data_IF_153344482111
#
_entry.id   IF_153344482111
#
_cell.length_a   1.000
_cell.length_b   1.000
_cell.length_c   1.000
_cell.angle_alpha   90.00
_cell.angle_beta   90.00
_cell.angle_gamma   90.00
#
_symmetry.space_group_name_H-M   'P 1'
#
loop_
_entity.id
_entity.type
_entity.pdbx_description
1 polymer ?
#
# COMPACT_ATOMS: atom_id res chain seq x y z
N UNK A 1 0.89 15.53 -27.67
CA UNK A 1 -0.08 16.63 -27.24
C UNK A 1 -0.77 14.91 -26.77
N UNK A 2 -0.21 15.42 -25.20
CA UNK A 2 -1.31 14.69 -23.98
C UNK A 2 -2.33 15.00 -24.10
N UNK A 3 -3.11 14.72 -23.74
CA UNK A 3 -4.70 14.45 -24.17
C UNK A 3 -5.18 14.88 -22.71
N UNK A 4 -5.14 15.91 -22.66
CA UNK A 4 -5.85 16.60 -21.67
C UNK A 4 -6.73 16.86 -20.87
N UNK A 5 -7.93 15.77 -21.04
CA UNK A 5 -8.77 14.99 -20.62
C UNK A 5 -8.90 14.60 -18.96
N UNK A 6 -9.09 16.24 -18.39
CA UNK A 6 -8.99 15.70 -17.09
C UNK A 6 -10.61 15.49 -16.50
N UNK A 7 -10.54 14.22 -16.96
CA UNK A 7 -12.04 14.04 -17.04
C UNK A 7 -12.02 12.53 -15.08
N UNK A 8 -11.57 13.86 -14.26
CA UNK A 8 -12.29 13.02 -13.23
C UNK A 8 -11.90 11.54 -12.56
N UNK A 9 -11.37 10.92 -14.07
CA UNK A 9 -11.03 9.25 -13.55
C UNK A 9 -9.30 8.95 -12.30
N UNK A 10 -9.40 8.21 -12.17
CA UNK A 10 -8.09 7.35 -11.94
C UNK A 10 -6.92 7.24 -12.95
N UNK A 11 -5.66 7.99 -12.63
CA UNK A 11 -4.83 8.45 -13.74
C UNK A 11 -4.04 6.75 -13.96
N UNK A 12 -3.68 6.78 -14.96
CA UNK A 12 -2.25 6.11 -15.18
C UNK A 12 -1.51 7.06 -14.83
N UNK A 13 -0.27 6.14 -14.49
CA UNK A 13 1.33 7.03 -14.61
C UNK A 13 2.39 6.48 -14.61
N UNK A 14 3.05 6.67 -15.76
CA UNK A 14 4.51 5.68 -16.34
C UNK A 14 5.37 5.73 -14.88
N UNK A 15 6.38 5.06 -14.83
CA UNK A 15 7.50 5.29 -14.62
C UNK A 15 8.63 6.55 -14.33
N UNK A 16 8.59 7.19 -15.58
CA UNK A 16 9.24 8.08 -15.74
C UNK A 16 8.92 9.73 -15.40
N UNK A 17 7.56 9.51 -14.72
CA UNK A 17 7.10 10.59 -14.32
C UNK A 17 7.79 11.14 -12.81
N UNK A 18 8.17 12.37 -12.97
CA UNK A 18 8.38 13.12 -11.41
C UNK A 18 7.21 13.48 -10.67
N UNK A 19 6.20 12.38 -10.36
CA UNK A 19 5.09 12.78 -9.56
C UNK A 19 5.44 13.71 -8.13
N UNK A 20 6.71 13.50 -7.77
CA UNK A 20 7.02 14.17 -6.19
C UNK A 20 7.39 15.04 -6.68
N UNK A 21 7.48 15.90 -7.66
CA UNK A 21 8.11 17.28 -7.65
C UNK A 21 7.06 18.38 -6.95
N UNK A 22 7.65 19.27 -6.30
CA UNK A 22 7.27 20.18 -5.89
C UNK A 22 7.02 19.48 -4.52
N UNK A 23 7.06 18.58 -3.70
CA UNK A 23 7.00 18.12 -2.21
C UNK A 23 8.08 18.05 -1.67
N UNK A 24 8.54 18.21 -0.40
CA UNK A 24 9.38 18.36 0.41
C UNK A 24 9.68 17.06 0.96
N UNK A 25 8.32 16.42 1.24
CA UNK A 25 8.68 14.71 2.35
C UNK A 25 7.67 14.21 1.72
N UNK A 26 8.04 13.04 1.20
CA UNK A 26 7.68 11.91 0.67
C UNK A 26 7.26 11.12 1.82
N UNK A 27 6.16 10.09 2.24
CA UNK A 27 6.13 9.34 2.60
C UNK A 27 5.23 8.04 2.10
N UNK A 28 5.72 7.27 1.54
CA UNK A 28 5.83 6.06 0.58
C UNK A 28 5.51 4.56 1.44
N UNK A 29 4.63 4.13 1.45
CA UNK A 29 3.95 3.08 2.37
C UNK A 29 3.23 1.31 1.35
N UNK A 30 4.05 0.76 1.39
CA UNK A 30 3.95 -0.42 0.66
C UNK A 30 3.20 -1.23 1.05
N UNK A 31 2.30 -2.01 0.49
CA UNK A 31 1.74 -3.96 0.76
C UNK A 31 2.70 -4.67 1.39
N UNK A 32 1.60 -5.13 2.22
CA UNK A 32 2.27 -6.91 2.79
C UNK A 32 1.10 -7.28 4.13
N UNK A 33 -0.16 -6.76 3.52
CA UNK A 33 -1.49 -7.45 4.82
C UNK A 33 -1.41 -7.00 5.53
N UNK A 34 -2.18 -7.63 6.81
CA UNK A 34 -2.73 -7.34 7.96
C UNK A 34 -1.13 -6.90 8.59
N UNK A 35 0.00 -7.88 8.65
CA UNK A 35 0.65 -7.57 9.77
C UNK A 35 1.47 -6.32 9.62
N UNK A 36 1.92 -5.86 8.15
CA UNK A 36 2.34 -4.80 7.72
C UNK A 36 1.61 -3.79 8.01
N UNK A 37 0.59 -3.77 8.13
CA UNK A 37 -0.54 -2.69 8.94
C UNK A 37 -0.30 -2.50 9.76
N UNK A 38 -0.28 -3.33 10.80
CA UNK A 38 -0.06 -3.44 12.51
C UNK A 38 1.74 -3.11 12.66
N UNK A 39 2.65 -3.42 12.00
CA UNK A 39 4.33 -3.06 11.62
C UNK A 39 4.22 -1.55 11.20
N UNK A 40 3.95 -1.06 9.84
CA UNK A 40 3.59 0.22 10.22
C UNK A 40 3.10 1.50 10.78
N UNK A 41 1.78 1.02 11.54
CA UNK A 41 1.43 2.12 12.68
C UNK A 41 2.03 2.46 13.57
N UNK A 42 3.19 1.06 14.12
CA UNK A 42 3.83 0.65 15.38
C UNK A 42 5.23 1.82 14.79
N UNK A 43 5.52 1.46 13.81
CA UNK A 43 6.86 2.46 13.19
C UNK A 43 6.75 3.73 13.72
N UNK A 44 5.83 4.12 12.41
CA UNK A 44 5.44 5.55 11.95
C UNK A 44 5.01 5.89 13.83
N UNK A 45 3.96 5.12 14.81
CA UNK A 45 4.09 5.97 15.85
C UNK A 45 5.55 6.25 16.92
N UNK A 46 6.05 4.85 16.77
CA UNK A 46 7.15 4.96 17.74
C UNK A 46 8.18 6.26 17.20
N UNK A 47 8.36 6.39 15.63
CA UNK A 47 9.02 7.27 15.51
C UNK A 47 8.67 8.85 15.61
N UNK A 48 7.15 9.11 15.56
CA UNK A 48 6.47 10.12 16.29
C UNK A 48 6.93 10.67 17.49
N UNK A 49 7.01 9.20 19.16
CA UNK A 49 7.09 9.78 19.68
C UNK A 49 8.52 9.84 20.46
N UNK A 50 9.94 9.28 19.32
CA UNK A 50 10.66 9.84 19.22
C UNK A 50 10.99 11.13 18.93
N UNK A 51 10.39 12.00 18.81
CA UNK A 51 10.36 13.21 17.81
C UNK A 51 10.40 13.63 16.23
N UNK A 52 10.42 12.48 15.23
CA UNK A 52 10.29 12.40 14.50
C UNK A 52 8.65 12.92 13.87
N UNK A 53 8.58 13.92 12.86
CA UNK A 53 7.47 14.70 12.66
C UNK A 53 7.21 13.61 11.45
N UNK A 54 6.68 12.96 11.04
CA UNK A 54 6.18 12.27 9.88
C UNK A 54 5.14 12.59 9.77
N UNK A 55 4.07 13.33 10.39
CA UNK A 55 2.89 14.02 9.93
C UNK A 55 3.02 15.55 8.95
N UNK A 56 4.19 15.44 9.03
CA UNK A 56 4.80 16.68 8.14
C UNK A 56 4.70 16.33 6.63
N UNK A 57 4.54 14.55 6.24
CA UNK A 57 4.81 14.55 4.85
C UNK A 57 3.16 15.58 4.18
N UNK A 58 4.14 16.04 2.91
CA UNK A 58 2.99 16.70 2.18
C UNK A 58 2.82 16.00 0.70
N UNK A 59 3.61 14.54 0.50
CA UNK A 59 3.28 13.65 -0.12
C UNK A 59 3.06 11.99 0.57
N UNK A 60 2.22 11.43 0.72
CA UNK A 60 2.09 10.11 1.41
C UNK A 60 1.17 9.11 0.12
N UNK A 61 2.05 8.40 -0.36
CA UNK A 61 1.68 7.20 -1.08
C UNK A 61 1.24 5.94 -0.63
N UNK A 62 0.40 5.42 -0.87
CA UNK A 62 0.40 4.25 0.08
C UNK A 62 -0.46 3.48 -0.91
N UNK A 63 -0.17 1.66 -1.51
CA UNK A 63 -0.53 0.38 -1.63
C UNK A 63 -0.80 -0.41 -1.08
N UNK A 64 -2.31 -0.46 -1.03
CA UNK A 64 -2.58 -2.15 -0.19
C UNK A 64 -3.05 -1.87 1.14
N UNK A 65 -2.08 -2.73 1.75
CA UNK A 65 -1.97 -2.13 3.58
C UNK A 65 -1.65 -1.05 3.81
N UNK A 66 -0.21 -0.69 3.13
CA UNK A 66 0.06 1.01 2.78
C UNK A 66 -0.95 2.04 2.90
N UNK A 67 -1.89 1.80 1.84
CA UNK A 67 -2.95 2.79 1.51
C UNK A 67 -3.89 2.96 2.73
N UNK A 68 -4.02 1.88 4.03
CA UNK A 68 -4.65 2.35 4.73
C UNK A 68 -3.85 2.86 5.42
N UNK A 69 -2.56 2.62 6.21
CA UNK A 69 -1.40 3.45 7.08
C UNK A 69 -1.61 4.85 6.45
N UNK A 70 -1.30 5.33 5.31
CA UNK A 70 -1.24 6.16 4.40
C UNK A 70 -2.39 7.11 4.51
N UNK A 71 -4.14 6.58 4.41
CA UNK A 71 -4.97 7.42 4.73
C UNK A 71 -5.25 7.58 6.42
N UNK A 72 -4.37 7.39 7.08
CA UNK A 72 -4.91 7.47 8.43
C UNK A 72 -3.47 8.52 9.18
N UNK A 73 -2.49 8.24 8.39
CA UNK A 73 -1.14 9.44 8.80
C UNK A 73 -1.51 10.79 8.16
N UNK A 74 -2.14 10.67 6.70
CA UNK A 74 -2.50 11.65 6.07
C UNK A 74 -3.50 12.73 7.01
N UNK A 75 -4.62 11.88 7.53
CA UNK A 75 -5.54 12.57 7.87
C UNK A 75 -5.48 12.62 9.93
N UNK A 76 -4.20 12.62 9.79
CA UNK A 76 -3.60 12.98 11.44
C UNK A 76 -4.39 12.41 12.54
N UNK A 77 -4.39 10.53 12.30
CA UNK A 77 -5.07 9.73 12.77
C UNK A 77 -4.13 8.60 13.49
N UNK A 78 -2.85 8.91 13.79
CA UNK A 78 -2.00 8.13 13.56
C UNK A 78 -1.47 7.48 15.22
N UNK A 79 -1.36 8.30 16.12
CA UNK A 79 -1.57 8.23 17.49
C UNK A 79 -3.00 7.44 17.97
N UNK A 80 -3.82 7.86 17.31
CA UNK A 80 -5.62 7.19 18.21
C UNK A 80 -5.77 5.87 17.10
N UNK A 81 -5.11 5.89 16.34
CA UNK A 81 -5.11 4.22 15.58
C UNK A 81 -4.23 3.23 16.00
N UNK A 82 -2.93 4.06 16.45
CA UNK A 82 -1.87 3.03 16.84
C UNK A 82 -2.21 2.44 18.37
N UNK A 83 -2.75 3.20 19.21
CA UNK A 83 -3.15 3.28 20.78
C UNK A 83 -4.63 1.92 20.60
N UNK A 84 -5.61 1.90 19.40
CA UNK A 84 -6.54 0.76 18.85
C UNK A 84 -5.97 -0.40 18.57
N UNK A 85 -4.76 -0.48 17.49
CA UNK A 85 -3.82 -1.52 17.50
C UNK A 85 -3.54 -2.35 18.40
N UNK A 86 -3.12 -1.66 19.58
CA UNK A 86 -2.30 -1.95 20.40
C UNK A 86 -3.29 -2.78 21.42
N UNK A 87 -4.56 -1.78 21.52
CA UNK A 87 -5.77 -2.93 22.58
C UNK A 87 -5.92 -4.08 21.87
N UNK A 88 -6.26 -3.77 20.28
CA UNK A 88 -6.44 -5.04 19.58
C UNK A 88 -5.62 -5.95 19.53
N UNK A 89 -4.12 -5.90 19.53
CA UNK A 89 -3.36 -7.20 19.76
C UNK A 89 -3.48 -7.67 21.30
N UNK A 90 -3.79 -7.17 22.16
CA UNK A 90 -3.67 -7.44 23.41
C UNK A 90 -5.36 -8.52 23.40
N UNK A 91 -6.09 -8.40 22.58
CA UNK A 91 -7.52 -9.06 22.89
C UNK A 91 -7.25 -9.92 21.28
N UNK A 92 -6.70 -11.31 20.47
CA UNK A 92 -6.63 -11.68 19.42
C UNK A 92 -8.33 -11.87 18.73
N UNK A 93 -9.00 -12.54 20.17
CA UNK A 93 -10.40 -13.11 19.42
C UNK A 93 -10.96 -11.37 18.77
N UNK A 94 -11.25 -10.38 18.91
CA UNK A 94 -12.19 -9.35 18.21
C UNK A 94 -11.46 -9.46 16.39
N UNK A 95 -10.15 -9.96 16.31
CA UNK A 95 -9.62 -9.47 15.07
C UNK A 95 -9.91 -10.62 14.12
N UNK A 96 -10.41 -11.54 15.07
CA UNK A 96 -10.79 -13.36 14.10
C UNK A 96 -12.48 -12.53 13.17
N UNK A 97 -13.22 -11.92 13.71
CA UNK A 97 -14.20 -10.93 12.98
C UNK A 97 -13.74 -10.65 11.77
N UNK A 98 -12.93 -10.54 11.94
CA UNK A 98 -12.09 -9.30 10.63
C UNK A 98 -11.85 -9.88 9.17
N UNK A 99 -11.43 -11.55 9.71
CA UNK A 99 -10.15 -12.13 8.86
C UNK A 99 -11.48 -13.40 8.22
N UNK A 100 -12.03 -13.57 7.11
CA UNK A 100 -12.65 -14.59 6.32
C UNK A 100 -12.29 -16.10 6.73
N UNK A 101 -13.56 -16.62 7.24
CA UNK A 101 -12.95 -17.70 7.50
C UNK A 101 -13.89 -18.48 6.76
N UNK A 102 -12.90 -19.32 5.46
CA UNK A 102 -13.65 -20.02 4.47
C UNK A 102 -12.14 -20.55 3.58
N UNK A 103 -12.72 -21.76 3.37
CA UNK A 103 -11.91 -22.41 1.79
C UNK A 103 -12.23 -21.42 0.61
N UNK A 104 -11.17 -21.01 -0.44
CA UNK A 104 -10.97 -20.31 -1.29
C UNK A 104 -12.03 -21.33 -2.32
N UNK A 105 -12.66 -20.30 -2.86
CA UNK A 105 -13.80 -20.87 -3.96
C UNK A 105 -12.76 -21.46 -5.08
N UNK A 106 -12.75 -22.45 -6.73
CA UNK A 106 -11.51 -22.56 -7.22
C UNK A 106 -11.49 -21.35 -8.14
N UNK A 107 -12.25 -20.66 -8.47
CA UNK A 107 -12.42 -19.48 -8.91
C UNK A 107 -11.38 -18.28 -8.64
N UNK A 108 -11.24 -18.36 -6.75
CA UNK A 108 -10.83 -17.22 -6.17
C UNK A 108 -9.35 -18.03 -5.77
N UNK A 109 -9.41 -19.24 -5.85
CA UNK A 109 -7.61 -20.08 -5.67
C UNK A 109 -6.53 -20.08 -7.30
N UNK A 110 -7.55 -20.03 -8.27
CA UNK A 110 -6.90 -19.75 -9.36
C UNK A 110 -6.61 -18.49 -9.54
N UNK A 111 -7.07 -17.27 -9.23
CA UNK A 111 -6.64 -15.62 -8.96
C UNK A 111 -5.31 -15.29 -8.48
N UNK A 112 -5.72 -16.31 -7.45
CA UNK A 112 -4.09 -16.12 -6.10
C UNK A 112 -3.14 -16.97 -6.94
N UNK A 113 -3.39 -17.73 -7.34
CA UNK A 113 -2.35 -18.69 -7.71
C UNK A 113 -1.62 -18.10 -8.83
N UNK A 114 -2.39 -17.73 -10.10
CA UNK A 114 -2.11 -16.25 -11.30
C UNK A 114 -0.81 -15.24 -10.86
N UNK A 115 -1.49 -14.62 -9.70
CA UNK A 115 -1.14 -13.23 -9.18
C UNK A 115 0.72 -13.99 -8.29
N UNK A 116 0.38 -15.10 -7.73
CA UNK A 116 1.65 -15.39 -6.85
C UNK A 116 2.37 -16.04 -7.35
N UNK A 117 2.27 -16.36 -8.66
CA UNK A 117 3.22 -17.53 -9.70
C UNK A 117 3.55 -16.31 -10.82
N UNK A 118 3.22 -14.97 -10.99
CA UNK A 118 4.01 -14.29 -11.71
C UNK A 118 5.13 -13.86 -11.76
N UNK A 119 5.66 -13.95 -12.65
CA UNK A 119 7.46 -13.48 -12.50
C UNK A 119 7.51 -12.26 -13.33
N UNK A 120 6.60 -11.71 -13.60
CA UNK A 120 6.77 -9.99 -14.51
C UNK A 120 5.35 -9.57 -14.04
N UNK A 121 5.87 -7.65 -14.30
CA UNK A 121 4.61 -6.95 -14.47
C UNK A 121 4.61 -6.19 -16.21
N UNK A 122 4.27 -7.38 -17.13
CA UNK A 122 4.33 -7.11 -18.10
C UNK A 122 2.50 -6.58 -18.55
N UNK A 123 2.27 -6.03 -19.34
CA UNK A 123 0.48 -5.78 -19.79
C UNK A 123 -0.04 -6.66 -19.63
N UNK A 124 0.19 -8.07 -20.56
CA UNK A 124 -0.75 -8.97 -20.52
C UNK A 124 -0.52 -9.88 -19.67
N UNK A 125 0.64 -9.67 -18.73
CA UNK A 125 0.72 -10.62 -17.12
C UNK A 125 -0.44 -9.86 -16.55
N UNK A 126 -0.54 -8.66 -16.33
CA UNK A 126 -1.23 -8.18 -15.26
C UNK A 126 -2.59 -7.68 -15.97
N UNK A 127 -3.06 -8.01 -17.03
CA UNK A 127 -4.34 -8.28 -17.59
C UNK A 127 -4.63 -9.92 -17.21
N UNK A 128 -3.90 -10.62 -17.64
CA UNK A 128 -4.34 -11.94 -17.15
C UNK A 128 -4.87 -12.56 -15.58
N UNK A 129 -4.46 -11.46 -14.87
CA UNK A 129 -4.21 -11.56 -13.73
C UNK A 129 -5.80 -10.77 -12.72
N UNK A 130 -6.12 -9.46 -13.66
CA UNK A 130 -7.20 -8.82 -13.80
C UNK A 130 -8.19 -9.90 -14.27
N UNK A 131 -8.10 -10.69 -15.26
CA UNK A 131 -9.82 -11.19 -15.69
C UNK A 131 -9.68 -12.69 -15.01
N UNK A 132 -8.74 -12.62 -14.17
CA UNK A 132 -8.95 -14.10 -13.22
C UNK A 132 -9.44 -13.46 -11.96
N UNK A 133 -9.33 -11.93 -11.69
CA UNK A 133 -9.51 -11.42 -10.33
C UNK A 133 -11.52 -10.98 -10.31
N UNK A 134 -11.39 -10.65 -12.04
CA UNK A 134 -12.89 -10.59 -12.50
C UNK A 134 -13.99 -11.65 -12.28
N UNK A 135 -13.12 -12.65 -12.39
CA UNK A 135 -13.61 -13.92 -12.46
C UNK A 135 -14.21 -14.70 -11.43
N UNK A 136 -13.32 -13.84 -10.31
CA UNK A 136 -13.48 -15.32 -9.09
C UNK A 136 -14.79 -14.62 -8.25
N UNK A 137 -15.46 -16.06 -7.77
CA UNK A 137 -16.32 -15.77 -6.86
C UNK A 137 -16.23 -15.27 -5.46
N UNK A 138 -15.76 -13.93 -5.42
CA UNK A 138 -15.73 -13.22 -4.53
C UNK A 138 -16.77 -12.66 -3.82
N UNK A 139 -16.73 -12.16 -2.73
CA UNK A 139 -18.04 -11.31 -2.27
C UNK A 139 -18.15 -9.98 -2.59
N UNK A 140 -18.87 -9.46 -2.76
CA UNK A 140 -19.53 -7.90 -3.63
C UNK A 140 -18.13 -7.00 -2.96
N UNK A 141 -17.88 -6.08 -4.12
CA UNK A 141 -17.19 -4.97 -3.70
C UNK A 141 -17.57 -4.37 -2.67
N UNK A 142 -18.52 -3.39 -2.25
CA UNK A 142 -19.11 -2.95 -1.11
C UNK A 142 -18.81 -2.82 -0.13
N UNK A 143 -18.46 -5.16 0.31
CA UNK A 143 -18.32 -5.36 1.05
C UNK A 143 -16.95 -5.22 1.62
N UNK A 144 -15.84 -4.84 0.93
CA UNK A 144 -14.66 -4.00 1.10
C UNK A 144 -14.60 -3.13 1.68
N UNK A 145 -14.85 -1.90 0.79
CA UNK A 145 -15.37 -0.32 0.90
C UNK A 145 -16.19 -0.35 2.25
N UNK A 146 -16.79 -1.16 2.68
CA UNK A 146 -17.79 -0.87 3.79
C UNK A 146 -16.95 -0.81 5.16
N UNK A 147 -16.27 -2.46 5.24
CA UNK A 147 -15.58 -2.47 6.33
C UNK A 147 -14.17 -1.39 6.13
N UNK A 148 -13.73 -1.29 5.24
CA UNK A 148 -12.32 0.21 5.23
C UNK A 148 -13.33 1.39 5.54
N UNK A 149 -14.09 1.74 4.83
CA UNK A 149 -14.97 2.73 5.49
C UNK A 149 -15.03 2.68 7.30
N UNK A 150 -15.66 1.95 7.39
CA UNK A 150 -15.96 2.03 9.06
C UNK A 150 -13.96 1.82 10.18
N UNK A 151 -13.46 1.35 9.30
CA UNK A 151 -11.83 1.47 9.77
C UNK A 151 -11.29 3.24 10.14
N UNK A 152 -11.47 4.07 8.61
CA UNK A 152 -10.51 4.66 8.07
C UNK A 152 -11.60 6.18 8.89
N UNK A 153 -12.86 5.85 8.80
CA UNK A 153 -13.71 6.69 8.72
C UNK A 153 -13.45 8.63 8.27
N UNK A 154 -12.92 8.50 7.63
CA UNK A 154 -12.44 9.73 6.89
C UNK A 154 -13.51 9.74 5.66
N UNK A 155 -14.00 11.09 5.84
CA UNK A 155 -14.91 11.55 4.74
C UNK A 155 -14.67 12.89 4.01
N UNK A 156 -13.40 13.74 4.27
CA UNK A 156 -12.64 14.38 3.53
C UNK A 156 -10.94 13.95 2.67
N UNK A 157 -11.14 13.83 1.59
CA UNK A 157 -9.39 13.64 1.02
C UNK A 157 -8.52 14.12 1.91
N UNK A 158 -7.49 13.93 2.57
CA UNK A 158 -6.64 14.48 2.92
C UNK A 158 -5.43 15.05 1.45
N UNK A 159 -4.80 15.63 1.42
CA UNK A 159 -4.29 16.35 0.59
C UNK A 159 -3.41 15.95 -0.32
N UNK A 160 -2.14 15.40 1.24
CA UNK A 160 -0.92 14.61 0.65
C UNK A 160 -1.65 13.53 0.41
N UNK A 161 -2.74 12.65 0.62
CA UNK A 161 -2.72 11.19 0.32
C UNK A 161 -2.92 10.84 -1.54
N UNK A 162 -2.42 9.87 -1.94
CA UNK A 162 -2.09 9.42 -3.01
C UNK A 162 -2.19 8.00 -3.07
N UNK A 163 -3.19 7.03 -3.38
CA UNK A 163 -3.22 5.47 -3.01
C UNK A 163 -2.92 5.05 -4.73
N UNK A 164 -2.22 3.80 -4.72
CA UNK A 164 -2.44 2.88 -6.03
C UNK A 164 -2.88 2.03 -5.90
N UNK A 165 -3.72 1.90 -7.61
CA UNK A 165 -4.23 0.30 -8.03
C UNK A 165 -3.91 0.34 -9.24
N UNK A 166 -4.61 -0.76 -9.42
CA UNK A 166 -3.92 -1.21 -11.43
C UNK A 166 -5.65 -1.43 -11.73
N UNK A 167 -5.78 -1.31 -13.05
CA UNK A 167 -6.81 -1.30 -13.74
C UNK A 167 -6.50 -3.11 -14.53
N UNK A 168 -8.03 -3.65 -14.14
CA UNK A 168 -8.07 -4.68 -14.45
C UNK A 168 -7.91 -5.19 -15.84
N UNK A 169 -8.02 -4.42 -16.84
CA UNK A 169 -8.59 -4.81 -18.37
C UNK A 169 -7.30 -4.07 -18.89
N UNK A 170 -6.76 -2.78 -18.58
CA UNK A 170 -5.84 -2.28 -19.34
C UNK A 170 -4.24 -2.94 -18.58
N UNK A 171 -4.62 -3.16 -17.43
CA UNK A 171 -3.00 -3.88 -16.82
C UNK A 171 -2.58 -2.48 -16.08
N UNK A 172 -2.81 -1.03 -16.17
CA UNK A 172 -2.46 0.32 -15.96
C UNK A 172 -1.91 0.45 -14.71
N UNK A 173 -1.02 0.97 -14.26
CA UNK A 173 -1.00 1.39 -12.72
C UNK A 173 -1.88 2.78 -12.57
N UNK A 174 -2.60 2.85 -11.41
CA UNK A 174 -3.57 4.46 -11.65
C UNK A 174 -3.00 5.13 -10.13
N UNK A 175 -3.21 6.03 -10.22
CA UNK A 175 -2.57 7.27 -9.07
C UNK A 175 -4.01 7.57 -8.44
N UNK A 176 -4.97 7.76 -7.28
CA UNK A 176 -6.40 7.74 -7.50
C UNK A 176 -5.51 9.19 -5.94
N UNK A 177 -6.40 10.00 -6.33
CA UNK A 177 -5.63 11.50 -5.23
C UNK A 177 -7.63 12.35 -5.52
N UNK A 178 -6.81 13.61 -4.10
CA UNK A 178 -8.45 14.11 -4.36
C UNK A 178 -9.38 14.40 -5.56
N UNK A 179 -8.56 14.74 -6.69
CA UNK A 179 -9.31 15.62 -7.57
C UNK A 179 -9.89 14.06 -8.58
N UNK A 180 -9.79 13.09 -8.25
CA UNK A 180 -10.75 11.72 -8.66
C UNK A 180 -12.10 11.70 -8.45
N UNK A 181 -12.56 12.67 -7.40
CA UNK A 181 -13.92 12.22 -6.85
C UNK A 181 -14.10 11.27 -6.36
N UNK A 182 -13.18 10.19 -5.89
CA UNK A 182 -13.49 8.32 -5.61
C UNK A 182 -13.32 9.49 -3.70
N UNK A 183 -13.95 8.20 -3.25
CA UNK A 183 -13.90 8.25 -1.53
C UNK A 183 -12.39 7.81 -1.29
N UNK A 184 -12.15 8.15 -0.46
CA UNK A 184 -10.27 7.60 0.20
C UNK A 184 -11.00 6.47 0.77
N UNK A 185 -11.97 5.91 1.12
CA UNK A 185 -12.13 3.94 1.27
C UNK A 185 -12.66 3.51 0.09
N UNK A 186 -13.02 4.23 -0.90
CA UNK A 186 -13.11 3.34 -2.19
C UNK A 186 -11.86 3.22 -2.55
N UNK A 187 -11.25 3.93 -2.85
CA UNK A 187 -9.89 4.53 -3.28
C UNK A 187 -8.69 3.20 -2.53
N UNK A 188 -8.85 3.32 -1.11
CA UNK A 188 -7.93 2.14 -0.16
C UNK A 188 -8.49 0.88 -0.32
N UNK A 189 -9.40 0.54 -0.48
CA UNK A 189 -10.62 -0.52 -0.71
C UNK A 189 -10.02 -1.26 -2.09
N UNK A 190 -9.62 -0.50 -3.42
CA UNK A 190 -9.27 -0.90 -4.51
C UNK A 190 -7.80 -0.97 -4.47
N UNK A 191 -6.96 -0.51 -3.65
CA UNK A 191 -5.53 -0.26 -3.27
C UNK A 191 -5.31 -1.65 -2.62
N UNK A 192 -6.59 -2.46 -2.14
CA UNK A 192 -6.29 -3.27 -1.47
C UNK A 192 -7.17 -4.70 -1.76
N UNK A 193 -7.58 -4.83 -3.20
CA UNK A 193 -8.82 -5.31 -3.40
C UNK A 193 -7.61 -6.51 -4.43
N UNK A 194 -7.21 -7.98 -3.22
CA UNK A 194 -5.92 -8.76 -3.81
C UNK A 194 -6.83 -9.74 -4.71
N UNK A 195 -6.34 -9.63 -5.70
CA UNK A 195 -6.71 -10.79 -6.69
C UNK A 195 -7.57 -12.26 -5.99
N UNK A 196 -8.35 -12.16 -6.03
CA UNK A 196 -8.94 -13.98 -5.49
C UNK A 196 -9.27 -13.76 -4.09
N UNK A 197 -8.76 -12.79 -3.37
CA UNK A 197 -9.71 -12.38 -1.88
C UNK A 197 -10.53 -11.59 -2.34
N UNK A 198 -10.74 -10.39 -2.58
CA UNK A 198 -11.39 -9.60 -2.95
C UNK A 198 -11.81 -9.17 -4.10
N UNK A 199 -13.17 -8.63 -4.66
CA UNK A 199 -13.71 -8.04 -5.96
C UNK A 199 -12.46 -6.53 -6.23
N UNK A 200 -12.52 -6.43 -7.39
CA UNK A 200 -11.77 -5.57 -8.35
C UNK A 200 -12.95 -4.24 -7.60
N UNK A 201 -12.65 -2.88 -7.13
CA UNK A 201 -13.60 -2.05 -7.08
C UNK A 201 -13.79 -0.88 -7.94
N UNK A 202 -15.10 -0.57 -8.34
CA UNK A 202 -15.27 0.19 -9.24
C UNK A 202 -14.79 1.54 -9.30
N UNK A 203 -14.36 2.22 -9.90
CA UNK A 203 -13.52 3.49 -10.20
C UNK A 203 -14.03 4.33 -11.41
N UNK A 204 -15.05 4.68 -10.78
CA UNK A 204 -16.18 5.40 -12.48
C UNK A 204 -15.99 4.28 -13.42
N UNK A 205 -15.62 4.38 -14.54
CA UNK A 205 -15.25 3.46 -15.38
C UNK A 205 -14.75 2.12 -15.70
N UNK A 206 -13.89 2.27 -14.66
CA UNK A 206 -12.56 1.19 -14.70
C UNK A 206 -12.98 0.41 -13.16
N UNK A 207 -12.22 -1.11 -13.76
CA UNK A 207 -12.11 -1.59 -12.58
C UNK A 207 -11.03 -2.29 -11.81
N UNK A 208 -10.59 -1.67 -11.07
CA UNK A 208 -9.21 -1.59 -10.12
C UNK A 208 -9.37 -2.74 -9.17
N UNK A 209 -8.12 -3.17 -9.27
CA UNK A 209 -7.65 -4.23 -8.20
C UNK A 209 -6.23 -3.62 -7.28
N UNK A 210 -5.52 -4.68 -6.68
CA UNK A 210 -4.62 -4.14 -5.49
C UNK A 210 -3.11 -3.81 -6.47
N UNK A 211 -2.75 -2.80 -5.97
CA UNK A 211 -1.56 -1.90 -6.61
C UNK A 211 -0.55 -2.70 -6.75
N UNK A 212 -0.37 -3.04 -5.48
CA UNK A 212 0.95 -4.63 -6.09
C UNK A 212 0.70 -5.48 -6.95
N UNK A 213 -0.45 -5.54 -7.91
CA UNK A 213 -0.25 -6.37 -8.83
C UNK A 213 0.78 -5.96 -10.08
N UNK A 214 0.83 -4.50 -9.94
CA UNK A 214 1.75 -4.07 -10.91
C UNK A 214 3.05 -4.54 -10.76
N UNK A 215 3.84 -4.99 -9.98
CA UNK A 215 5.14 -5.56 -9.64
C UNK A 215 5.70 -4.86 -8.74
N UNK A 216 5.07 -4.02 -8.52
CA UNK A 216 5.47 -3.44 -7.27
C UNK A 216 4.87 -3.27 -6.03
N UNK A 217 5.50 -3.25 -4.81
CA UNK A 217 5.25 -3.53 -3.61
C UNK A 217 4.84 -1.87 -3.06
N UNK A 218 5.51 -1.29 -3.50
CA UNK A 218 5.62 0.33 -3.10
C UNK A 218 5.40 1.77 -3.95
N UNK A 219 5.49 1.29 -4.74
CA UNK A 219 5.56 2.66 -5.76
C UNK A 219 6.16 4.17 -5.53
N UNK A 220 7.44 3.68 -4.91
CA UNK A 220 8.28 4.32 -4.34
C UNK A 220 8.98 5.37 -5.59
N UNK A 221 8.64 5.01 -6.85
CA UNK A 221 9.49 5.95 -8.00
C UNK A 221 8.54 7.71 -7.83
N UNK A 222 6.86 7.34 -7.34
CA UNK A 222 5.77 8.34 -7.27
C UNK A 222 6.45 9.65 -6.26
N UNK A 223 7.76 9.04 -5.82
CA UNK A 223 8.16 10.00 -4.85
C UNK A 223 9.43 10.73 -5.92
N UNK A 224 9.88 10.78 -6.93
CA UNK A 224 10.39 11.19 -7.62
C UNK A 224 10.73 12.50 -7.77
N UNK A 225 12.10 13.43 -7.74
CA UNK A 225 11.42 14.66 -7.60
C UNK A 225 11.20 15.23 -6.66
N UNK A 226 10.90 14.59 -5.20
CA UNK A 226 10.56 15.19 -3.84
C UNK A 226 11.88 15.73 -3.10
N UNK A 227 11.60 16.71 -2.41
CA UNK A 227 12.99 17.02 -1.51
C UNK A 227 13.79 15.77 -0.73
N UNK A 228 12.48 14.76 -0.29
CA UNK A 228 13.72 13.54 0.39
C UNK A 228 12.01 12.52 0.17
N UNK A 229 12.55 11.36 0.76
CA UNK A 229 11.43 9.89 0.85
C UNK A 229 12.28 9.19 2.10
N UNK A 230 11.27 8.98 2.54
CA UNK A 230 10.73 7.69 3.42
C UNK A 230 10.22 6.50 2.87
N UNK A 231 10.41 5.49 2.60
CA UNK A 231 9.93 3.98 2.18
C UNK A 231 9.80 2.98 2.74
N UNK A 232 8.61 2.67 3.29
CA UNK A 232 8.59 1.73 4.42
C UNK A 232 8.17 0.57 3.00
N UNK A 233 9.09 -0.35 3.09
CA UNK A 233 8.51 -1.81 2.51
C UNK A 233 8.71 -3.05 2.71
N UNK A 234 7.93 -3.77 2.99
CA UNK A 234 7.78 -5.48 3.62
C UNK A 234 9.41 -5.84 3.33
N UNK A 235 9.65 -6.00 1.89
CA UNK A 235 10.84 -6.32 1.25
C UNK A 235 12.31 -6.11 1.40
N UNK A 236 12.02 -4.32 2.30
CA UNK A 236 13.39 -3.81 2.24
C UNK A 236 14.95 -4.50 2.85
N UNK A 237 14.75 -5.26 3.27
CA UNK A 237 15.78 -6.41 3.91
C UNK A 237 16.11 -7.84 3.32
N UNK A 238 14.82 -7.80 2.46
CA UNK A 238 15.14 -9.11 1.92
C UNK A 238 15.75 -8.97 0.24
N UNK A 239 16.84 -9.97 -0.36
CA UNK A 239 17.75 -10.08 -1.29
C UNK A 239 16.38 -9.82 -2.68
N UNK A 240 16.63 -8.64 -3.62
CA UNK A 240 15.97 -8.50 -4.73
C UNK A 240 15.37 -9.81 -5.31
N UNK A 241 16.06 -10.93 -5.46
CA UNK A 241 15.55 -12.16 -5.92
C UNK A 241 14.39 -13.13 -5.36
N UNK A 242 14.08 -12.42 -3.98
CA UNK A 242 12.95 -13.31 -3.25
C UNK A 242 11.63 -12.01 -3.39
N UNK A 243 10.82 -12.57 -4.82
CA UNK A 243 10.28 -11.93 -4.85
C UNK A 243 8.64 -12.96 -4.05
N UNK A 244 8.28 -12.24 -3.11
CA UNK A 244 6.66 -12.25 -2.56
C UNK A 244 6.04 -12.25 -3.13
N UNK A 245 4.64 -12.50 -3.34
CA UNK A 245 3.80 -12.34 -4.45
C UNK A 245 2.94 -11.35 -4.34
N UNK A 246 4.09 -9.78 -4.23
CA UNK A 246 3.68 -8.87 -4.65
C UNK A 246 4.84 -8.17 -5.66
N UNK A 247 6.11 -8.37 -5.93
CA UNK A 247 6.85 -7.63 -6.61
C UNK A 247 7.28 -8.60 -7.64
N UNK A 248 7.79 -7.97 -8.79
CA UNK A 248 8.35 -8.85 -10.19
C UNK A 248 9.77 -8.41 -9.80
N UNK A 249 10.21 -9.65 -9.96
CA UNK A 249 12.06 -8.85 -10.24
C UNK A 249 12.46 -7.74 -10.81
N UNK A 250 13.40 -7.41 -10.23
CA UNK A 250 14.02 -5.85 -10.71
C UNK A 250 12.71 -4.47 -10.58
N UNK A 251 11.18 -4.66 -9.96
CA UNK A 251 10.88 -3.70 -9.84
C UNK A 251 11.31 -2.65 -8.80
N UNK A 252 11.90 -3.26 -7.69
CA UNK A 252 12.60 -2.07 -6.53
C UNK A 252 13.40 -1.16 -7.49
N UNK A 253 14.24 -2.30 -7.77
CA UNK A 253 15.70 -1.47 -8.49
C UNK A 253 15.21 -0.67 -9.40
N UNK A 254 14.27 -0.69 -9.90
CA UNK A 254 13.24 0.51 -11.12
C UNK A 254 13.05 1.83 -10.21
N UNK A 255 12.39 1.67 -9.17
CA UNK A 255 11.62 2.28 -8.65
C UNK A 255 12.89 2.84 -7.45
N UNK A 256 14.09 2.70 -6.88
CA UNK A 256 15.35 3.10 -6.29
C UNK A 256 15.65 4.04 -7.87
N UNK A 257 15.88 3.47 -8.54
CA UNK A 257 16.46 4.49 -9.76
C UNK A 257 16.23 5.00 -10.14
N UNK A 258 14.43 5.46 -10.32
CA UNK A 258 13.66 6.51 -10.53
C UNK A 258 13.99 7.56 -9.42
N UNK A 259 14.11 7.21 -8.53
CA UNK A 259 14.40 8.25 -7.04
C UNK A 259 15.82 8.80 -7.03
N UNK A 260 17.38 8.19 -7.47
CA UNK A 260 18.51 8.44 -7.73
C UNK A 260 18.30 9.41 -9.04
N UNK A 261 17.44 8.86 -10.22
CA UNK A 261 18.14 9.36 -11.07
C UNK A 261 17.02 11.01 -11.28
N UNK A 262 16.37 11.42 -10.29
CA UNK A 262 15.47 12.62 -10.10
C UNK A 262 16.47 13.16 -8.82
N UNK A 263 17.44 12.39 -8.72
CA UNK A 263 18.03 13.43 -7.24
C UNK A 263 17.37 13.53 -6.02
N UNK A 264 16.61 12.36 -5.59
CA UNK A 264 15.47 12.42 -4.42
C UNK A 264 16.51 11.27 -3.40
N UNK A 265 17.25 12.11 -2.41
CA UNK A 265 17.51 11.18 -1.53
C UNK A 265 16.38 10.45 -0.61
N UNK A 266 16.38 9.05 -0.21
CA UNK A 266 15.43 7.78 0.21
C UNK A 266 16.03 7.14 1.04
N UNK A 267 15.70 6.86 2.20
CA UNK A 267 15.73 6.04 3.03
C UNK A 267 14.27 4.71 2.69
N UNK A 268 15.07 3.61 2.44
CA UNK A 268 14.52 2.32 2.63
C UNK A 268 14.28 1.84 4.17
N UNK A 269 13.13 1.60 4.73
CA UNK A 269 13.00 0.91 5.89
C UNK A 269 12.07 -0.36 5.74
N UNK A 270 12.00 -0.98 6.69
CA UNK A 270 11.14 -2.47 6.88
C UNK A 270 11.91 -3.68 7.76
N UNK A 271 10.87 -4.49 7.97
CA UNK A 271 11.27 -5.46 8.99
C UNK A 271 12.02 -6.55 8.78
N UNK A 272 13.45 -6.52 9.59
CA UNK A 272 14.29 -7.58 9.15
C UNK A 272 13.54 -9.07 9.27
N UNK A 273 12.39 -9.71 9.88
CA UNK A 273 12.36 -10.88 9.03
C UNK A 273 10.63 -10.50 9.55
N UNK A 274 9.48 -12.09 8.71
CA UNK A 274 8.16 -12.00 8.89
C UNK A 274 7.74 -13.09 7.77
N UNK A 275 6.90 -13.53 8.21
CA UNK A 275 5.80 -14.99 7.63
C UNK A 275 5.03 -14.46 6.52
N UNK A 276 5.82 -14.43 5.19
CA UNK A 276 4.55 -14.55 4.22
C UNK A 276 3.41 -15.30 4.21
N UNK A 277 3.46 -16.56 4.83
CA UNK A 277 2.07 -17.27 4.87
C UNK A 277 1.52 -16.83 5.99
N UNK A 278 1.41 -15.85 6.89
CA UNK A 278 0.82 -15.18 7.80
C UNK A 278 0.65 -13.82 7.79
N UNK A 279 0.84 -13.01 6.60
CA UNK A 279 0.47 -11.79 6.70
C UNK A 279 -1.04 -11.26 6.67
N UNK A 280 -1.62 -12.29 6.56
CA UNK A 280 -3.19 -11.96 7.04
C UNK A 280 -3.79 -12.37 8.16
N UNK A 281 -3.08 -13.38 9.15
CA UNK A 281 -3.06 -13.97 10.28
C UNK A 281 -3.46 -12.56 11.44
N UNK A 282 -4.97 -12.61 12.21
CA UNK A 282 -4.93 -11.62 13.13
C UNK A 282 -3.72 -11.57 14.51
N UNK A 283 -3.60 -13.38 13.92
CA UNK A 283 -2.75 -13.55 15.71
C UNK A 283 -1.29 -12.85 15.27
N UNK A 284 -0.89 -12.89 14.37
CA UNK A 284 0.78 -12.26 14.06
C UNK A 284 0.36 -10.52 14.34
N UNK A 285 -0.87 -9.92 14.69
CA UNK A 285 -1.04 -8.67 14.63
C UNK A 285 -0.08 -7.76 16.00
N UNK A 286 0.04 -8.99 16.84
CA UNK A 286 0.58 -8.34 18.26
C UNK A 286 2.25 -8.27 18.24
N UNK A 287 2.63 -9.33 17.44
CA UNK A 287 3.78 -9.73 17.41
C UNK A 287 4.58 -8.31 16.21
N UNK A 288 3.75 -8.66 14.98
CA UNK A 288 4.21 -7.42 14.09
C UNK A 288 4.43 -5.65 14.43
N UNK A 289 3.74 -5.54 15.56
CA UNK A 289 2.91 -4.41 16.27
C UNK A 289 4.76 -4.06 17.33
N UNK A 290 5.03 -5.15 18.15
CA UNK A 290 6.54 -4.73 18.70
C UNK A 290 7.23 -5.00 18.12
N UNK A 291 7.22 -5.85 16.52
CA UNK A 291 8.41 -5.69 15.55
C UNK A 291 8.91 -4.40 14.60
N UNK A 292 7.49 -3.26 15.14
CA UNK A 292 7.41 -2.25 14.54
C UNK A 292 7.86 -0.94 16.08
N UNK A 293 7.69 -1.44 16.68
CA UNK A 293 8.14 -0.29 17.83
C UNK A 293 9.30 -0.45 18.20
N UNK A 294 10.04 -1.67 18.22
CA UNK A 294 11.78 -2.17 18.09
C UNK A 294 12.60 -1.39 16.88
N UNK A 295 12.09 -1.66 16.03
CA UNK A 295 12.44 -1.29 14.63
C UNK A 295 12.46 0.84 14.52
N UNK A 296 11.36 1.34 14.97
CA UNK A 296 11.38 2.79 15.24
C UNK A 296 12.57 3.42 16.13
N UNK A 297 12.78 2.39 17.31
CA UNK A 297 13.82 2.71 18.56
C UNK A 297 14.96 2.68 17.51
N UNK A 298 15.41 1.68 17.02
CA UNK A 298 16.84 1.82 16.25
C UNK A 298 17.03 2.64 15.33
N UNK A 299 15.76 2.53 14.15
CA UNK A 299 16.25 4.07 13.13
C UNK A 299 15.81 5.42 13.21
N UNK A 300 15.43 5.65 15.01
CA UNK A 300 14.71 7.06 15.11
C UNK A 300 15.75 7.86 14.63
N UNK A 301 16.75 7.88 15.51
CA UNK A 301 18.53 9.25 15.14
C UNK A 301 18.29 8.99 13.57
N UNK A 302 19.02 8.33 12.89
CA UNK A 302 18.71 8.30 11.34
C UNK A 302 17.69 8.93 10.42
N UNK A 303 16.21 8.39 10.80
CA UNK A 303 14.94 8.76 10.07
C UNK A 303 15.12 10.18 10.85
N UNK A 304 15.09 10.80 11.76
CA UNK A 304 15.38 11.96 12.61
C UNK A 304 16.04 12.93 11.35
N UNK A 305 17.33 12.63 11.14
CA UNK A 305 18.15 13.37 10.28
C UNK A 305 18.14 13.28 8.95
N UNK A 306 17.67 12.28 8.13
CA UNK A 306 16.93 12.61 7.35
C UNK A 306 15.75 13.30 7.00
N UNK A 307 14.52 13.11 7.73
CA UNK A 307 13.63 13.52 7.60
C UNK A 307 13.53 14.61 7.65
N UNK A 308 14.37 15.70 8.90
CA UNK A 308 14.74 17.39 9.08
C UNK A 308 13.98 17.67 9.39
#
# INVERSE_FOLDING_TARGET
MADDRNDALARPISFAARHGAGHERALVLGGGGLWFVAWQVAYLDGLMKRGVPIESADLVVGTSAGSLVASIVSAGRLKRVAGQVEFLARVPALLGVLSGDGELQPSQQRAVDLFGAATDAEPDTIRHIGHAALAAQTPPPDRLRRSVAAVLAIRRWPKALHTTAVDTFTGERLVVTADSGISVARAAAASSSVPGIFAPQPLHDRRAMDGGVSGTGTHSDLAAGAGRALVLSLGANAPSTDAGMTTAPGSRERELEALRASGTPALLRGPDSYDLTALMDPKQVAAAFEAGDARAEEDAAEVADHWG
#
